data_IF_849241651988
#
_entry.id   IF_849241651988
#
_cell.length_a   1.000
_cell.length_b   1.000
_cell.length_c   1.000
_cell.angle_alpha   90.00
_cell.angle_beta   90.00
_cell.angle_gamma   90.00
#
_symmetry.space_group_name_H-M   'P 1'
#
loop_
_entity.id
_entity.type
_entity.pdbx_description
1 polymer ?
#
# COMPACT_ATOMS: atom_id res chain seq x y z
N UNK A 1 -5.97 3.40 -15.77
CA UNK A 1 -4.73 3.50 -14.90
C UNK A 1 -5.54 4.70 -14.08
N UNK A 2 -5.33 5.84 -14.90
CA UNK A 2 -5.69 7.23 -14.31
C UNK A 2 -6.73 7.41 -13.35
N UNK A 3 -7.77 6.76 -14.32
CA UNK A 3 -9.17 7.34 -13.47
C UNK A 3 -9.03 6.53 -12.11
N UNK A 4 -8.31 4.68 -11.70
CA UNK A 4 -7.88 3.96 -10.91
C UNK A 4 -7.49 5.15 -9.32
N UNK A 5 -6.38 6.17 -10.27
CA UNK A 5 -5.72 6.55 -8.99
C UNK A 5 -6.72 7.71 -9.02
N UNK A 6 -7.56 8.42 -9.47
CA UNK A 6 -8.44 9.64 -8.99
C UNK A 6 -9.07 9.09 -7.95
N UNK A 7 -9.82 8.08 -8.30
CA UNK A 7 -10.78 7.05 -7.74
C UNK A 7 -10.18 7.10 -6.50
N UNK A 8 -9.15 6.53 -6.40
CA UNK A 8 -8.53 6.27 -4.70
C UNK A 8 -7.74 7.51 -3.78
N UNK A 9 -7.57 8.24 -4.48
CA UNK A 9 -7.04 9.64 -4.13
C UNK A 9 -8.51 10.04 -3.54
N UNK A 10 -9.44 10.56 -4.57
CA UNK A 10 -10.43 11.52 -3.70
C UNK A 10 -11.61 10.28 -2.59
N UNK A 11 -11.24 8.88 -2.81
CA UNK A 11 -11.34 8.27 -1.32
C UNK A 11 -10.60 9.24 0.04
N UNK A 12 -9.62 8.72 -0.11
CA UNK A 12 -8.29 9.20 0.68
C UNK A 12 -8.75 10.38 1.19
N UNK A 13 -8.80 11.18 0.35
CA UNK A 13 -9.41 13.00 0.54
C UNK A 13 -11.03 13.13 1.54
N UNK A 14 -11.61 12.41 0.78
CA UNK A 14 -13.00 12.18 1.89
C UNK A 14 -12.97 11.24 3.26
N UNK A 15 -11.75 10.61 2.99
CA UNK A 15 -11.74 9.81 4.60
C UNK A 15 -10.42 10.83 5.66
N UNK A 16 -9.81 11.72 4.93
CA UNK A 16 -9.05 12.46 5.69
C UNK A 16 -9.93 13.82 6.20
N UNK A 17 -10.77 14.25 5.31
CA UNK A 17 -12.28 15.21 5.93
C UNK A 17 -12.97 14.88 6.85
N UNK A 18 -13.17 13.73 6.72
CA UNK A 18 -14.01 13.52 7.84
C UNK A 18 -13.04 12.81 8.89
N UNK A 19 -12.03 13.00 9.18
CA UNK A 19 -10.90 12.43 9.73
C UNK A 19 -10.73 13.46 10.99
N UNK A 20 -10.59 14.71 10.01
CA UNK A 20 -10.62 16.10 10.57
C UNK A 20 -11.81 16.36 11.53
N UNK A 21 -12.82 16.37 10.67
CA UNK A 21 -13.85 16.64 11.25
C UNK A 21 -14.29 16.12 12.65
N UNK A 22 -14.21 14.50 12.70
CA UNK A 22 -14.26 13.89 13.80
C UNK A 22 -13.44 14.25 15.21
N UNK A 23 -12.28 14.52 14.93
CA UNK A 23 -11.53 14.42 15.76
C UNK A 23 -10.69 15.79 16.29
N UNK A 24 -10.84 16.81 15.43
CA UNK A 24 -10.20 18.59 15.59
C UNK A 24 -11.91 19.16 15.43
N UNK A 25 -12.26 18.80 15.61
CA UNK A 25 -14.10 19.84 14.82
C UNK A 25 -13.80 20.91 14.33
N UNK A 26 -12.45 21.54 13.57
CA UNK A 26 -11.88 22.42 13.12
C UNK A 26 -11.04 22.46 12.08
N UNK A 27 -11.28 23.16 10.96
CA UNK A 27 -10.61 23.20 9.91
C UNK A 27 -9.73 23.76 9.43
N UNK A 28 -8.28 23.17 9.86
CA UNK A 28 -7.21 23.92 10.00
C UNK A 28 -6.12 23.50 8.71
N UNK A 29 -5.48 24.34 8.54
CA UNK A 29 -4.42 23.63 7.37
C UNK A 29 -3.09 22.98 7.97
N UNK A 30 -2.86 23.16 9.22
CA UNK A 30 -2.47 21.91 10.04
C UNK A 30 -2.83 20.92 10.83
N UNK A 31 -4.35 20.73 10.44
CA UNK A 31 -4.98 20.00 10.90
C UNK A 31 -5.01 18.71 9.26
N UNK A 32 -5.00 19.42 8.11
CA UNK A 32 -4.89 19.04 7.17
C UNK A 32 -3.85 17.92 6.97
N UNK A 33 -2.45 19.11 6.94
CA UNK A 33 -0.93 18.32 6.64
C UNK A 33 -1.01 17.52 7.74
N UNK A 34 -1.45 17.08 9.40
CA UNK A 34 -1.31 16.03 10.04
C UNK A 34 -1.77 14.41 9.50
N UNK A 35 -2.85 14.90 8.97
CA UNK A 35 -4.18 13.64 8.52
C UNK A 35 -4.01 12.90 7.29
N UNK A 36 -3.96 14.27 6.38
CA UNK A 36 -3.54 13.41 5.27
C UNK A 36 -1.82 13.07 5.39
N UNK A 37 -0.94 13.49 5.93
CA UNK A 37 0.87 12.60 6.17
C UNK A 37 0.02 11.36 6.96
N UNK A 38 -0.54 11.05 7.45
CA UNK A 38 -0.29 9.74 8.13
C UNK A 38 -1.68 8.97 7.23
N UNK A 39 -2.80 9.84 6.76
CA UNK A 39 -3.71 8.44 6.12
C UNK A 39 -2.90 8.05 4.90
N UNK A 40 -2.07 9.07 4.50
CA UNK A 40 -1.62 8.78 3.10
C UNK A 40 -0.33 8.01 3.30
N UNK A 41 0.86 7.82 4.15
CA UNK A 41 1.53 6.98 4.61
C UNK A 41 1.00 5.39 4.79
N UNK A 42 0.16 5.40 5.41
CA UNK A 42 -0.62 4.28 6.03
C UNK A 42 -0.73 3.48 5.07
N UNK A 43 -1.62 4.06 3.83
CA UNK A 43 -2.07 3.64 2.60
C UNK A 43 -0.79 3.33 1.64
N UNK A 44 0.12 4.47 1.62
CA UNK A 44 1.76 4.00 0.79
C UNK A 44 2.13 2.50 1.62
N UNK A 45 2.42 2.20 2.66
CA UNK A 45 2.86 1.53 3.56
C UNK A 45 2.29 -0.24 3.27
N UNK A 46 0.84 0.19 3.03
CA UNK A 46 0.00 -0.88 2.59
C UNK A 46 0.51 -1.23 1.04
N UNK A 47 0.07 0.10 0.20
CA UNK A 47 0.66 -0.78 -0.88
C UNK A 47 1.75 -0.73 -1.28
N UNK A 48 3.32 -0.81 -0.60
CA UNK A 48 4.49 -1.52 -0.55
C UNK A 48 4.15 -3.09 -0.35
N UNK A 49 3.42 -3.26 1.03
CA UNK A 49 3.21 -4.46 1.06
C UNK A 49 2.52 -5.16 0.14
N UNK A 50 1.59 -4.86 -0.70
CA UNK A 50 0.78 -5.70 -1.30
C UNK A 50 1.57 -5.92 -3.26
N UNK A 51 2.66 -4.79 -3.04
CA UNK A 51 3.31 -4.89 -4.40
C UNK A 51 4.45 -6.13 -4.01
N UNK A 52 5.07 -6.09 -2.90
CA UNK A 52 5.79 -7.11 -2.58
C UNK A 52 5.00 -8.53 -2.41
N UNK A 53 3.84 -8.38 -1.84
CA UNK A 53 3.40 -10.01 -2.26
C UNK A 53 3.40 -10.62 -3.73
N UNK A 54 2.55 -9.20 -4.53
CA UNK A 54 2.44 -9.50 -5.91
C UNK A 54 3.94 -9.48 -6.77
N UNK A 55 4.96 -9.35 -6.66
CA UNK A 55 6.08 -9.40 -7.24
C UNK A 55 6.31 -10.74 -6.94
N UNK A 56 6.42 -11.51 -6.20
CA UNK A 56 6.76 -13.16 -6.23
C UNK A 56 7.94 -13.07 -5.47
N UNK A 57 7.82 -12.27 -4.41
CA UNK A 57 9.33 -12.11 -3.42
C UNK A 57 8.82 -13.56 -2.61
N UNK A 58 7.48 -13.49 -2.10
CA UNK A 58 7.16 -14.70 -1.01
C UNK A 58 6.90 -15.97 -2.61
N UNK A 59 6.80 -16.00 -3.16
CA UNK A 59 6.76 -17.49 -3.86
C UNK A 59 7.84 -17.52 -3.93
N UNK A 60 9.04 -16.64 -4.46
CA UNK A 60 10.63 -17.34 -3.89
C UNK A 60 10.96 -17.65 -2.62
N UNK A 61 10.59 -16.87 -1.67
CA UNK A 61 11.32 -17.28 -0.20
C UNK A 61 10.14 -18.88 0.13
N UNK A 62 8.88 -18.69 -0.25
CA UNK A 62 8.39 -20.20 0.11
C UNK A 62 9.19 -21.03 -0.76
N UNK A 63 9.09 -21.29 -2.06
CA UNK A 63 10.26 -21.98 -2.62
C UNK A 63 11.35 -22.50 -2.17
N UNK A 64 11.97 -21.42 -1.69
CA UNK A 64 13.26 -21.21 -1.67
C UNK A 64 13.31 -22.64 -0.13
N UNK A 65 12.73 -21.91 0.83
CA UNK A 65 12.23 -22.78 2.05
C UNK A 65 12.47 -24.02 1.92
N UNK A 66 11.04 -24.36 1.12
CA UNK A 66 10.74 -25.88 0.68
C UNK A 66 11.60 -26.56 -0.04
N UNK A 67 12.78 -25.91 -0.72
CA UNK A 67 13.62 -26.47 -1.39
C UNK A 67 14.98 -26.92 -0.77
N UNK A 68 15.32 -26.13 0.76
CA UNK A 68 16.08 -26.34 1.24
C UNK A 68 15.40 -27.16 2.63
N UNK A 69 14.19 -27.23 3.17
CA UNK A 69 14.13 -28.38 3.92
C UNK A 69 13.60 -29.91 2.99
N UNK A 70 13.24 -29.41 1.81
CA UNK A 70 13.36 -31.01 1.04
C UNK A 70 14.75 -31.28 0.95
N UNK A 71 15.86 -30.64 0.45
CA UNK A 71 16.89 -31.37 0.44
C UNK A 71 17.58 -31.55 1.92
N UNK A 72 16.94 -31.10 3.09
CA UNK A 72 17.49 -31.66 4.48
C UNK A 72 16.85 -32.98 4.37
N UNK A 73 15.21 -33.16 4.18
CA UNK A 73 14.76 -34.69 4.41
C UNK A 73 14.59 -35.68 3.68
N UNK A 74 15.33 -35.92 2.21
CA UNK A 74 15.72 -36.44 1.13
C UNK A 74 14.28 -37.01 0.77
N UNK A 75 12.78 -35.76 0.75
CA UNK A 75 11.99 -36.75 0.17
C UNK A 75 11.64 -35.98 -1.05
N UNK A 76 10.84 -37.12 -2.01
CA UNK A 76 10.53 -37.56 -3.76
C UNK A 76 9.41 -36.27 -3.82
N UNK A 77 9.65 -35.72 -5.33
CA UNK A 77 8.43 -34.55 -5.87
C UNK A 77 7.12 -35.02 -5.55
N UNK A 78 6.50 -34.49 -4.64
CA UNK A 78 5.40 -34.17 -4.72
C UNK A 78 4.82 -33.12 -5.69
N UNK A 79 4.22 -33.72 -7.03
CA UNK A 79 3.46 -33.36 -8.06
C UNK A 79 2.30 -31.86 -7.59
N UNK A 80 2.28 -31.75 -6.42
CA UNK A 80 1.45 -31.03 -6.18
C UNK A 80 1.53 -29.09 -6.17
N UNK A 81 1.30 -28.76 -7.00
CA UNK A 81 1.26 -27.40 -7.63
C UNK A 81 0.67 -26.23 -6.54
N UNK A 82 0.95 -25.99 -5.52
CA UNK A 82 0.06 -25.06 -5.15
C UNK A 82 0.84 -23.75 -5.93
N UNK A 83 -0.88 -23.01 -6.13
CA UNK A 83 -0.93 -21.91 -6.71
C UNK A 83 -0.21 -20.42 -6.35
N UNK A 84 1.01 -19.95 -6.97
CA UNK A 84 1.59 -19.15 -6.44
C UNK A 84 0.61 -18.18 -5.96
N UNK A 85 1.41 -17.21 -4.48
CA UNK A 85 0.24 -16.62 -4.20
C UNK A 85 0.17 -14.63 -4.71
N UNK A 86 1.53 -14.56 -5.34
CA UNK A 86 1.40 -13.74 -6.81
C UNK A 86 0.62 -13.59 -7.71
N UNK A 87 0.13 -14.71 -8.44
CA UNK A 87 -1.13 -15.26 -8.92
C UNK A 87 -2.38 -15.20 -8.12
N UNK A 88 -2.75 -15.04 -7.28
CA UNK A 88 -3.66 -15.10 -6.15
C UNK A 88 -4.49 -13.56 -5.85
N UNK A 89 -3.04 -12.78 -6.30
CA UNK A 89 -3.05 -11.52 -6.15
C UNK A 89 -3.41 -10.93 -7.24
N UNK A 90 -4.53 -10.73 -8.16
CA UNK A 90 -4.95 -9.60 -8.70
C UNK A 90 -5.52 -8.12 -8.23
N UNK A 91 -4.87 -7.54 -7.66
CA UNK A 91 -5.39 -6.18 -6.78
C UNK A 91 -4.48 -4.96 -7.45
N UNK A 92 -5.55 -4.29 -8.11
CA UNK A 92 -4.58 -2.83 -8.39
C UNK A 92 -3.51 -2.06 -7.69
N UNK A 93 -2.60 -2.60 -7.15
CA UNK A 93 -1.65 -1.82 -6.05
C UNK A 93 -0.93 -0.73 -6.32
N UNK A 94 -0.85 -0.29 -7.96
CA UNK A 94 -0.16 0.06 -8.99
C UNK A 94 -1.09 1.60 -8.66
N UNK A 95 -2.55 1.22 -8.66
CA UNK A 95 -3.58 2.57 -8.79
C UNK A 95 -3.09 2.99 -7.42
N UNK A 96 -3.30 2.00 -6.22
CA UNK A 96 -3.36 2.55 -4.83
C UNK A 96 -1.67 3.00 -3.95
N UNK A 97 -0.86 2.52 -4.36
CA UNK A 97 0.86 3.19 -4.68
C UNK A 97 0.78 4.87 -5.31
N UNK A 98 0.65 5.35 -6.39
CA UNK A 98 0.48 6.16 -7.12
C UNK A 98 -0.69 7.22 -6.47
N UNK A 99 -1.68 6.68 -6.16
CA UNK A 99 -2.96 7.49 -5.15
C UNK A 99 -2.55 8.50 -3.99
N UNK A 100 -1.49 7.47 -2.92
CA UNK A 100 -1.56 7.54 -1.82
C UNK A 100 0.27 8.80 -1.80
N UNK A 101 0.37 8.31 -3.29
CA UNK A 101 2.24 8.96 -3.04
C UNK A 101 1.47 10.10 -4.09
N UNK A 102 0.55 10.61 -4.41
CA UNK A 102 -0.10 11.93 -4.94
C UNK A 102 -0.85 12.56 -3.34
N UNK A 103 -1.31 12.08 -2.85
CA UNK A 103 -2.03 12.70 -1.11
C UNK A 103 -0.68 13.62 -0.36
N UNK A 104 0.10 11.74 -0.48
CA UNK A 104 1.49 12.19 0.55
C UNK A 104 2.19 14.05 -0.36
N UNK A 105 2.57 13.64 -1.60
CA UNK A 105 2.71 14.90 -1.87
C UNK A 105 2.36 16.35 -2.00
N UNK A 106 0.81 16.05 -1.90
CA UNK A 106 -0.22 17.15 -1.57
C UNK A 106 0.08 17.71 -0.16
N UNK A 107 0.43 16.58 0.51
CA UNK A 107 0.23 16.78 1.93
C UNK A 107 2.26 17.33 2.51
N UNK A 108 2.93 17.33 1.46
CA UNK A 108 4.25 17.97 1.57
C UNK A 108 3.95 19.36 0.99
N UNK A 109 3.22 19.30 -0.16
CA UNK A 109 3.06 20.78 -0.44
C UNK A 109 2.64 21.96 0.40
N UNK A 110 1.81 21.15 0.94
CA UNK A 110 0.61 21.76 2.17
C UNK A 110 1.81 22.78 3.29
N UNK A 111 2.42 21.56 3.77
CA UNK A 111 3.31 21.62 5.02
C UNK A 111 4.56 23.03 4.33
N UNK A 112 5.01 22.79 2.89
CA UNK A 112 6.10 23.98 2.53
C UNK A 112 5.23 25.26 2.26
N UNK A 113 4.04 25.36 1.98
CA UNK A 113 3.36 26.76 2.66
C UNK A 113 3.11 27.33 4.12
N UNK A 114 2.82 26.12 4.49
CA UNK A 114 2.48 26.34 5.98
C UNK A 114 3.70 27.01 6.90
N UNK A 115 4.83 26.82 6.45
CA UNK A 115 6.29 26.82 6.85
C UNK A 115 6.70 28.43 5.82
N UNK A 116 6.35 28.87 4.63
CA UNK A 116 6.60 30.25 3.72
C UNK A 116 6.04 31.59 4.44
#
# INVERSE_FOLDING_TARGET
MLKRVIIFAVIQEILIFFLMLSFYWNISLLYYINVSFIVAAIVFVVGLILYVMQSGFFDLIHTGMRKITRRMRREEESEFADVPLSELMNVGYVSLLLSSLAVLATSFIALAIYYS
#
